data_IF_646363064437
#
_entry.id   IF_646363064437
#
_cell.length_a   1.000
_cell.length_b   1.000
_cell.length_c   1.000
_cell.angle_alpha   90.00
_cell.angle_beta   90.00
_cell.angle_gamma   90.00
#
_symmetry.space_group_name_H-M   'P 1'
#
loop_
_entity.id
_entity.type
_entity.pdbx_description
1 polymer ?
#
# COMPACT_ATOMS: atom_id res chain seq x y z
N UNK A 1 -6.74 8.06 8.50
CA UNK A 1 -7.93 7.61 7.74
C UNK A 1 -8.23 5.98 8.29
N UNK A 2 -9.61 5.92 8.63
CA UNK A 2 -9.59 4.44 8.71
C UNK A 2 -9.54 3.78 7.52
N UNK A 3 -9.04 2.25 7.47
CA UNK A 3 -9.35 1.40 6.27
C UNK A 3 -10.63 1.11 5.64
N UNK A 4 -11.53 1.90 6.20
CA UNK A 4 -13.47 1.30 6.09
C UNK A 4 -13.43 2.08 4.85
N UNK A 5 -12.35 2.99 4.93
CA UNK A 5 -12.73 4.33 3.18
C UNK A 5 -12.26 3.56 2.23
N UNK A 6 -11.56 2.49 2.10
CA UNK A 6 -10.78 1.67 1.18
C UNK A 6 -11.65 0.07 1.35
N UNK A 7 -11.89 0.00 -0.25
CA UNK A 7 -12.53 -1.45 -0.84
C UNK A 7 -11.45 -2.21 -1.76
N UNK A 8 -11.63 -3.23 -1.81
CA UNK A 8 -11.13 -4.13 -3.17
C UNK A 8 -11.53 -3.56 -4.12
N UNK A 9 -10.58 -3.13 -5.52
CA UNK A 9 -11.09 -2.45 -6.59
C UNK A 9 -10.84 -1.10 -6.68
N UNK A 10 -10.74 -0.16 -5.45
CA UNK A 10 -10.61 1.53 -5.06
C UNK A 10 -9.49 1.88 -5.57
N UNK A 11 -9.21 2.63 -6.25
CA UNK A 11 -8.07 3.12 -6.90
C UNK A 11 -7.83 4.18 -5.80
N UNK A 12 -6.58 4.24 -5.66
CA UNK A 12 -5.77 5.18 -4.72
C UNK A 12 -4.56 5.85 -5.43
N UNK A 13 -4.30 7.06 -5.12
CA UNK A 13 -2.98 8.02 -5.76
C UNK A 13 -2.00 8.42 -4.60
N UNK A 14 -0.76 8.13 -4.69
CA UNK A 14 0.47 8.54 -3.89
C UNK A 14 0.50 10.00 -3.56
N UNK A 15 0.37 10.43 -2.61
CA UNK A 15 0.43 11.83 -2.07
C UNK A 15 2.05 12.29 -1.66
N UNK A 16 2.88 11.04 -1.10
CA UNK A 16 4.05 10.99 -0.16
C UNK A 16 4.98 10.48 -1.48
N UNK A 17 6.19 10.34 -1.37
CA UNK A 17 7.25 9.18 -1.17
C UNK A 17 7.20 8.05 -0.01
N UNK A 18 6.65 6.81 -0.56
CA UNK A 18 6.54 5.32 0.29
C UNK A 18 7.45 5.30 0.26
N UNK A 19 8.90 4.48 0.58
CA UNK A 19 9.27 3.54 1.17
C UNK A 19 8.87 2.03 1.08
N UNK A 20 9.01 1.42 0.26
CA UNK A 20 8.50 0.02 0.42
C UNK A 20 9.45 -1.07 0.28
N UNK A 21 9.61 -2.34 1.46
CA UNK A 21 10.39 -3.52 1.06
C UNK A 21 9.55 -4.76 0.26
N UNK A 22 10.41 -5.41 0.35
CA UNK A 22 10.08 -6.98 -0.57
C UNK A 22 10.54 -7.96 1.02
N UNK A 23 9.42 -8.16 1.77
CA UNK A 23 9.89 -8.85 2.45
C UNK A 23 10.16 -10.55 2.14
N UNK A 24 11.03 -10.54 1.25
CA UNK A 24 10.91 -12.38 0.55
C UNK A 24 12.54 -13.03 1.68
N UNK A 25 11.39 -13.37 2.85
CA UNK A 25 11.62 -14.18 3.74
C UNK A 25 13.03 -14.46 4.47
N UNK A 26 14.01 -14.07 4.53
CA UNK A 26 15.74 -13.96 4.67
C UNK A 26 16.12 -13.13 4.91
N UNK A 27 17.27 -13.06 5.96
CA UNK A 27 17.69 -11.45 6.37
C UNK A 27 19.02 -11.02 5.54
N UNK A 28 18.45 -10.49 4.27
CA UNK A 28 19.02 -9.62 3.26
C UNK A 28 17.97 -8.58 3.10
N UNK A 29 18.39 -7.13 3.39
CA UNK A 29 17.73 -6.37 3.23
C UNK A 29 16.95 -6.37 1.73
N UNK A 30 16.05 -6.63 1.70
CA UNK A 30 15.27 -6.63 0.11
C UNK A 30 15.56 -5.39 -0.49
N UNK A 31 15.51 -5.79 -1.85
CA UNK A 31 15.34 -4.89 -3.00
C UNK A 31 14.77 -3.51 -2.08
N UNK A 32 14.93 -2.02 -2.01
CA UNK A 32 13.73 -1.15 -1.37
C UNK A 32 13.53 -0.92 -2.64
N UNK A 33 11.90 -0.69 -2.82
CA UNK A 33 11.12 0.15 -4.02
C UNK A 33 10.55 1.44 -3.06
N UNK A 34 10.31 2.86 -3.78
CA UNK A 34 9.66 3.48 -3.56
C UNK A 34 9.14 3.68 -4.38
N UNK A 35 7.52 4.17 -3.87
CA UNK A 35 6.34 4.62 -4.62
C UNK A 35 6.12 6.15 -4.60
N UNK A 36 6.31 6.77 -5.57
CA UNK A 36 6.01 7.91 -6.28
C UNK A 36 5.20 8.87 -5.80
N UNK A 37 5.31 10.07 -5.30
CA UNK A 37 4.19 11.15 -5.45
C UNK A 37 3.43 10.61 -7.19
N UNK A 38 2.21 10.74 -7.00
CA UNK A 38 1.26 10.86 -7.96
C UNK A 38 1.14 9.10 -9.22
N UNK A 39 1.94 8.37 -8.27
CA UNK A 39 1.65 7.10 -8.74
C UNK A 39 0.53 6.48 -8.36
N UNK A 40 -0.44 5.75 -9.39
CA UNK A 40 -1.50 4.87 -8.70
C UNK A 40 -1.54 3.55 -8.77
N UNK A 41 -2.48 3.24 -7.93
CA UNK A 41 -2.57 1.56 -7.59
C UNK A 41 -4.10 1.55 -7.32
N UNK A 42 -4.35 0.56 -7.15
CA UNK A 42 -5.59 -0.50 -6.64
C UNK A 42 -5.19 -1.27 -5.90
N UNK A 43 -6.44 -1.27 -4.84
CA UNK A 43 -6.53 -1.78 -3.88
C UNK A 43 -6.92 -3.18 -3.82
N UNK A 44 -6.08 -4.46 -3.85
CA UNK A 44 -6.39 -5.97 -4.24
C UNK A 44 -7.33 -6.53 -3.25
N UNK A 45 -6.42 -6.15 -1.85
CA UNK A 45 -7.05 -6.83 -0.59
C UNK A 45 -6.82 -5.61 0.44
N UNK A 46 -8.01 -5.99 1.76
CA UNK A 46 -8.06 -5.07 2.63
C UNK A 46 -8.47 -6.14 3.77
N UNK A 47 -7.11 -6.14 4.38
CA UNK A 47 -6.66 -7.25 5.59
C UNK A 47 -6.93 -6.65 6.75
N UNK A 48 -7.80 -7.44 7.87
CA UNK A 48 -8.50 -6.69 8.88
C UNK A 48 -8.00 -8.14 9.65
N UNK A 49 -6.94 -8.19 10.63
CA UNK A 49 -7.21 -9.47 11.93
C UNK A 49 -6.96 -8.69 12.87
N UNK A 50 -7.60 -9.54 14.17
CA UNK A 50 -8.48 -9.95 15.06
C UNK A 50 -7.39 -9.07 16.42
N UNK A 51 -6.80 -7.98 16.27
CA UNK A 51 -6.16 -7.52 16.80
C UNK A 51 -5.84 -5.78 16.79
N UNK A 52 -6.58 -4.79 16.09
CA UNK A 52 -6.65 -3.66 15.28
C UNK A 52 -5.66 -3.83 14.26
N UNK A 53 -4.74 -4.66 13.57
CA UNK A 53 -3.79 -4.49 12.71
C UNK A 53 -4.45 -4.78 11.56
N UNK A 54 -4.41 -3.83 10.47
CA UNK A 54 -5.47 -3.47 9.10
C UNK A 54 -3.88 -3.25 8.19
N UNK A 55 -3.97 -4.15 7.31
CA UNK A 55 -2.98 -2.92 6.29
C UNK A 55 -3.76 -3.45 5.16
N UNK A 56 -3.36 -2.36 4.22
CA UNK A 56 -3.84 -2.02 2.47
C UNK A 56 -3.00 -3.04 1.68
N UNK A 57 -3.28 -3.77 1.02
CA UNK A 57 -2.87 -4.63 0.11
C UNK A 57 -3.02 -3.93 -1.81
N UNK A 58 -2.16 -2.73 -2.31
CA UNK A 58 -2.53 -2.18 -3.25
C UNK A 58 -1.23 -2.85 -4.66
N UNK A 59 -1.96 -2.78 -5.45
CA UNK A 59 -0.99 -3.14 -6.54
C UNK A 59 -0.61 -2.18 -7.33
N UNK A 60 0.49 -1.69 -7.06
CA UNK A 60 1.01 0.08 -8.19
C UNK A 60 1.32 -0.04 -9.59
N UNK A 61 0.70 0.57 -9.93
CA UNK A 61 0.89 0.55 -12.09
C UNK A 61 2.13 0.21 -12.80
N UNK A 62 2.99 1.88 -12.03
CA UNK A 62 4.46 1.91 -12.07
C UNK A 62 5.48 0.63 -11.85
N UNK A 63 4.97 0.19 -10.61
CA UNK A 63 6.15 -0.99 -10.20
C UNK A 63 5.40 -2.42 -10.83
N UNK A 64 4.52 -2.36 -11.32
CA UNK A 64 4.07 -3.96 -11.77
C UNK A 64 3.82 -5.13 -10.24
N UNK A 65 3.38 -4.53 -9.56
CA UNK A 65 4.20 -5.55 -8.19
C UNK A 65 2.72 -4.85 -6.86
N UNK A 66 2.69 -5.38 -5.82
CA UNK A 66 1.75 -5.35 -4.81
C UNK A 66 2.40 -4.89 -3.66
N UNK A 67 2.18 -4.22 -2.62
CA UNK A 67 2.94 -3.85 -1.47
C UNK A 67 1.69 -3.60 -0.70
N UNK A 68 2.09 -3.68 0.36
CA UNK A 68 1.37 -3.55 1.83
C UNK A 68 1.20 -2.04 2.50
N UNK A 69 0.43 -1.25 2.66
CA UNK A 69 0.93 -0.33 3.50
C UNK A 69 0.03 -0.14 4.89
N UNK A 70 0.61 -0.03 6.05
CA UNK A 70 0.35 -0.10 7.44
C UNK A 70 -0.36 1.04 7.60
N UNK A 71 -1.54 1.27 8.97
CA UNK A 71 -2.04 1.80 9.22
C UNK A 71 -1.61 3.67 9.29
N UNK A 72 -0.38 3.29 9.53
CA UNK A 72 0.25 4.71 9.77
C UNK A 72 0.76 5.45 8.40
N UNK A 73 1.05 4.57 7.23
CA UNK A 73 0.96 4.78 5.80
C UNK A 73 -0.49 5.24 5.37
N UNK A 74 -1.57 5.26 5.78
CA UNK A 74 -3.23 5.38 4.81
C UNK A 74 -3.22 6.92 4.38
N UNK A 75 -2.28 7.83 5.36
CA UNK A 75 -2.71 8.92 5.30
C UNK A 75 -1.89 9.42 4.23
N UNK A 76 -0.48 8.78 3.26
CA UNK A 76 0.26 9.01 2.45
C UNK A 76 -0.31 8.55 1.26
N UNK A 77 -1.76 8.10 1.45
CA UNK A 77 -2.57 8.07 0.14
C UNK A 77 -4.07 8.77 -0.50
N UNK A 78 -4.53 8.75 -1.40
CA UNK A 78 -5.93 9.25 -1.36
C UNK A 78 -6.61 8.46 -2.32
N UNK A 79 -8.19 8.85 -2.37
CA UNK A 79 -9.05 7.39 -3.12
C UNK A 79 -8.62 8.71 -4.56
N UNK A 80 -8.32 7.68 -5.79
CA UNK A 80 -8.81 8.45 -6.68
C UNK A 80 -9.60 8.27 -7.69
N UNK A 81 -10.19 9.21 -8.78
CA UNK A 81 -11.61 8.97 -9.86
C UNK A 81 -10.89 7.63 -10.66
#
# INVERSE_FOLDING_TARGET
MSCEAFEAGTKVEALAEIPVRVSMGAPVEGAGHMIQVGDIGEVTTVRRTGAGLHWLVIRWQRLGRTFNLNPDQFDLVKIAD
#
